data_IF_545706355041
#
_entry.id   IF_545706355041
#
_cell.length_a   1.000
_cell.length_b   1.000
_cell.length_c   1.000
_cell.angle_alpha   90.00
_cell.angle_beta   90.00
_cell.angle_gamma   90.00
#
_symmetry.space_group_name_H-M   'P 1'
#
loop_
_entity.id
_entity.type
_entity.pdbx_description
1 polymer ?
#
# COMPACT_ATOMS: atom_id res chain seq x y z
N UNK A 1 8.26 -19.78 9.96
CA UNK A 1 8.69 -20.24 8.04
C UNK A 1 7.46 -19.69 7.91
N UNK A 2 7.41 -18.20 6.91
CA UNK A 2 5.98 -17.79 6.33
C UNK A 2 5.41 -19.49 5.31
N UNK A 3 4.56 -19.16 5.37
CA UNK A 3 3.92 -19.77 4.08
C UNK A 3 3.28 -19.47 2.58
N UNK A 4 3.34 -19.95 1.74
CA UNK A 4 2.27 -19.96 0.46
C UNK A 4 1.07 -19.68 0.75
N UNK A 5 0.13 -18.81 0.09
CA UNK A 5 -1.06 -18.59 0.60
C UNK A 5 -1.83 -18.72 -0.87
N UNK A 6 -3.16 -19.37 -1.36
CA UNK A 6 -3.42 -18.94 -2.61
C UNK A 6 -3.84 -17.74 -2.74
N UNK A 7 -4.06 -16.63 -3.97
CA UNK A 7 -4.56 -15.20 -4.27
C UNK A 7 -5.85 -15.28 -3.97
N UNK A 8 -6.38 -14.51 -3.10
CA UNK A 8 -7.72 -13.96 -3.15
C UNK A 8 -8.38 -12.58 -2.76
N UNK A 9 -9.14 -12.65 -3.77
CA UNK A 9 -9.84 -10.99 -4.01
C UNK A 9 -10.20 -10.80 -1.55
N UNK A 10 -9.84 -9.92 -1.19
CA UNK A 10 -10.14 -9.74 0.20
C UNK A 10 -10.54 -8.29 0.06
N UNK A 11 -12.13 -8.36 -0.49
CA UNK A 11 -13.04 -6.67 -0.74
C UNK A 11 -13.14 -6.55 0.88
N UNK A 12 -13.07 -5.00 1.13
CA UNK A 12 -12.88 -4.47 2.74
C UNK A 12 -13.57 -3.15 2.21
N UNK A 13 -14.25 -2.49 3.00
CA UNK A 13 -15.02 -1.15 3.00
C UNK A 13 -14.11 -0.16 3.52
N UNK A 14 -14.20 1.21 3.34
CA UNK A 14 -13.42 2.23 3.19
C UNK A 14 -13.53 2.42 5.16
N UNK A 15 -14.16 1.94 5.40
CA UNK A 15 -15.00 2.18 6.99
C UNK A 15 -14.08 1.27 7.56
N UNK A 16 -14.07 -0.06 7.38
CA UNK A 16 -13.53 -1.08 7.91
C UNK A 16 -11.70 -0.92 8.04
N UNK A 17 -10.92 -0.50 6.76
CA UNK A 17 -9.63 0.10 6.82
C UNK A 17 -9.35 0.90 7.88
N UNK A 18 -10.13 2.40 7.67
CA UNK A 18 -9.85 3.21 9.01
C UNK A 18 -10.20 3.18 10.11
N UNK A 19 -10.65 1.85 10.97
CA UNK A 19 -11.18 1.69 12.35
C UNK A 19 -9.56 0.23 12.10
N UNK A 20 -9.45 -0.43 11.42
CA UNK A 20 -8.14 -1.52 11.19
C UNK A 20 -6.85 -0.62 11.84
N UNK A 21 -6.63 0.45 11.09
CA UNK A 21 -5.95 1.66 11.11
C UNK A 21 -5.92 2.03 12.55
N UNK A 22 -6.96 2.68 13.37
CA UNK A 22 -6.88 2.95 14.21
C UNK A 22 -6.69 2.55 15.03
N UNK A 23 -6.70 1.13 15.21
CA UNK A 23 -6.31 0.20 16.07
C UNK A 23 -5.32 -0.75 16.03
N UNK A 24 -4.54 -0.29 14.88
CA UNK A 24 -3.26 -0.78 14.73
C UNK A 24 -2.35 0.65 15.55
N UNK A 25 -2.83 1.78 15.06
CA UNK A 25 -2.59 2.77 15.66
C UNK A 25 -2.06 3.08 16.67
N UNK A 26 -3.22 2.31 17.95
CA UNK A 26 -3.32 2.65 19.19
C UNK A 26 -2.13 1.40 19.77
N UNK A 27 -2.41 0.20 18.96
CA UNK A 27 -1.62 -1.24 19.24
C UNK A 27 -0.43 -0.91 18.96
N UNK A 28 0.37 0.27 18.62
CA UNK A 28 1.70 1.00 18.13
C UNK A 28 2.51 1.77 19.04
N UNK A 29 1.25 2.91 19.56
CA UNK A 29 1.84 4.14 20.04
C UNK A 29 0.98 4.10 21.53
N UNK A 30 0.22 3.31 22.25
CA UNK A 30 -0.17 3.41 23.19
C UNK A 30 -1.83 4.63 23.63
N UNK A 31 -1.51 5.17 22.17
CA UNK A 31 -2.49 6.06 22.18
C UNK A 31 -3.34 6.07 21.57
N UNK A 32 -4.67 6.69 21.20
CA UNK A 32 -5.98 6.78 20.03
C UNK A 32 -5.17 7.72 18.37
N UNK A 33 -4.95 7.71 17.75
CA UNK A 33 -4.49 8.27 16.47
C UNK A 33 -5.51 9.65 16.52
N UNK A 34 -4.73 11.28 16.02
CA UNK A 34 -5.68 12.06 16.06
C UNK A 34 -6.65 11.22 14.15
N UNK A 35 -7.70 12.27 13.81
CA UNK A 35 -8.37 11.75 12.42
C UNK A 35 -7.58 12.10 11.45
N UNK A 36 -7.22 13.28 11.26
CA UNK A 36 -6.08 13.27 10.01
C UNK A 36 -5.36 12.58 10.01
N UNK A 37 -4.54 12.08 10.83
CA UNK A 37 -3.42 10.99 10.79
C UNK A 37 -4.02 9.74 10.08
N UNK A 38 -5.29 9.48 10.38
CA UNK A 38 -5.56 8.75 10.24
C UNK A 38 -6.14 8.86 8.64
N UNK A 39 -6.65 9.60 8.37
CA UNK A 39 -6.82 10.07 6.28
C UNK A 39 -5.64 10.27 5.95
N UNK A 40 -4.57 10.71 5.89
CA UNK A 40 -3.50 10.72 5.62
C UNK A 40 -2.99 9.44 5.17
N UNK A 41 -2.91 8.30 6.10
CA UNK A 41 -2.79 6.93 6.00
C UNK A 41 -3.42 6.05 5.08
N UNK A 42 -4.80 6.36 5.44
CA UNK A 42 -5.89 5.81 4.90
C UNK A 42 -5.58 6.17 3.36
N UNK A 43 -5.53 7.81 2.98
CA UNK A 43 -5.64 8.29 1.24
C UNK A 43 -4.51 7.78 0.94
N UNK A 44 -3.04 7.28 1.59
CA UNK A 44 -1.94 6.79 0.85
C UNK A 44 -2.37 5.09 0.64
N UNK A 45 -2.97 4.83 1.39
CA UNK A 45 -3.65 2.79 1.12
C UNK A 45 -4.62 3.07 0.30
N UNK A 46 -5.20 3.71 0.10
CA UNK A 46 -6.73 3.84 -0.94
C UNK A 46 -5.52 3.80 -2.57
N UNK A 47 -4.68 4.63 -2.49
CA UNK A 47 -4.17 5.21 -3.64
C UNK A 47 -3.40 3.91 -4.16
N UNK A 48 -2.49 3.26 -3.49
CA UNK A 48 -1.97 2.16 -3.81
C UNK A 48 -2.47 1.24 -3.96
N UNK A 49 -3.81 0.97 -3.97
CA UNK A 49 -4.80 -0.60 -3.80
C UNK A 49 -5.89 -0.37 -4.88
N UNK A 50 -5.89 1.24 -5.38
CA UNK A 50 -7.37 1.57 -6.15
C UNK A 50 -8.71 1.42 -5.48
N UNK A 51 -8.82 2.43 -4.26
CA UNK A 51 -9.28 2.45 -2.86
C UNK A 51 -10.34 1.18 -2.63
N UNK A 52 -9.14 0.33 -2.52
CA UNK A 52 -9.23 -1.45 -1.87
C UNK A 52 -10.28 -2.04 -3.11
N UNK A 53 -10.52 -2.00 -4.13
CA UNK A 53 -11.09 -2.38 -5.33
C UNK A 53 -10.24 -3.95 -6.46
N UNK A 54 -8.81 -3.56 -6.04
CA UNK A 54 -8.31 -4.52 -6.48
C UNK A 54 -7.48 -4.98 -5.49
N UNK A 55 -7.81 -5.60 -4.06
CA UNK A 55 -7.16 -5.98 -2.66
C UNK A 55 -6.80 -7.16 -3.03
N UNK A 56 -5.95 -7.75 -3.25
CA UNK A 56 -5.77 -9.31 -2.48
C UNK A 56 -4.95 -9.47 -1.61
N UNK A 57 -5.50 -11.02 -0.45
CA UNK A 57 -4.80 -11.43 0.72
C UNK A 57 -4.65 -10.19 1.92
N UNK A 58 -5.54 -8.59 2.01
CA UNK A 58 -5.22 -8.18 2.94
C UNK A 58 -4.11 -6.90 2.46
N UNK A 59 -3.37 -7.19 1.59
CA UNK A 59 -1.98 -6.26 1.46
C UNK A 59 -2.53 -4.94 0.81
N UNK A 60 -2.77 -4.16 2.02
CA UNK A 60 -2.77 -2.31 2.14
C UNK A 60 -2.08 -1.77 1.77
N UNK A 61 -1.01 -2.13 1.18
CA UNK A 61 0.09 -1.27 0.46
C UNK A 61 0.60 -1.73 -0.99
N UNK A 62 0.21 -2.89 -1.57
CA UNK A 62 0.84 -3.54 -2.48
C UNK A 62 2.63 -4.24 -2.19
N UNK A 63 2.58 -4.47 -0.69
CA UNK A 63 4.28 -4.55 -0.11
C UNK A 63 4.45 -6.55 -1.02
N UNK A 64 5.63 -6.49 -1.69
CA UNK A 64 6.12 -7.15 -1.94
C UNK A 64 6.70 -8.45 -0.73
N UNK A 65 7.19 -9.72 -0.91
CA UNK A 65 7.54 -10.86 -0.06
C UNK A 65 8.54 -10.35 0.57
N UNK A 66 8.52 -10.54 2.08
CA UNK A 66 9.72 -9.63 2.91
C UNK A 66 10.11 -10.69 3.94
N UNK A 67 11.23 -10.72 4.62
CA UNK A 67 11.52 -11.30 5.92
C UNK A 67 10.48 -12.70 5.69
N UNK A 68 9.98 -13.18 7.03
CA UNK A 68 9.56 -13.84 7.95
C UNK A 68 8.26 -13.53 7.69
N UNK A 69 7.67 -13.86 6.34
CA UNK A 69 5.86 -13.81 6.32
C UNK A 69 5.01 -14.44 5.29
N UNK A 70 3.53 -14.57 5.29
CA UNK A 70 3.28 -15.14 3.95
C UNK A 70 3.31 -14.72 2.94
N UNK A 71 3.33 -15.33 1.88
CA UNK A 71 2.78 -14.38 0.50
C UNK A 71 2.37 -15.32 -0.05
N UNK A 72 2.00 -14.51 -1.70
CA UNK A 72 0.85 -14.85 -2.39
C UNK A 72 1.68 -13.94 -3.74
N UNK A 73 1.40 -15.68 -5.17
CA UNK A 73 1.21 -14.97 -6.51
C UNK A 73 0.58 -14.50 -6.82
N UNK A 74 0.09 -13.15 -7.67
CA UNK A 74 -0.93 -12.75 -8.14
C UNK A 74 -0.37 -11.95 -9.29
N UNK A 75 -1.30 -12.23 -10.82
CA UNK A 75 -0.71 -10.81 -11.74
C UNK A 75 -0.92 -9.77 -11.61
N UNK A 76 0.61 -8.86 -12.17
CA UNK A 76 0.66 -7.40 -11.93
C UNK A 76 1.01 -6.82 -13.15
N UNK A 77 0.96 -5.65 -13.37
CA UNK A 77 1.45 -4.55 -14.77
C UNK A 77 2.33 -3.91 -13.88
N UNK A 78 3.71 -3.19 -14.45
CA UNK A 78 4.48 -2.61 -13.41
C UNK A 78 4.80 -2.12 -15.08
N UNK A 79 5.32 -0.19 -14.96
CA UNK A 79 5.44 0.60 -16.18
C UNK A 79 7.13 0.48 -15.86
N UNK A 80 8.26 0.22 -16.79
CA UNK A 80 9.53 0.53 -16.81
C UNK A 80 9.72 1.47 -17.85
N UNK A 81 11.11 2.12 -17.98
CA UNK A 81 11.72 2.94 -18.83
C UNK A 81 12.03 1.67 -19.93
N UNK A 82 12.27 2.26 -20.99
CA UNK A 82 12.41 0.96 -22.17
C UNK A 82 13.30 0.09 -21.58
N UNK A 83 14.29 0.32 -21.50
CA UNK A 83 15.78 -0.22 -21.60
C UNK A 83 15.45 -0.98 -20.40
N UNK A 84 14.88 -1.33 -19.65
CA UNK A 84 14.40 -1.68 -17.90
C UNK A 84 13.38 -2.80 -18.80
N UNK A 85 12.52 -2.38 -19.12
CA UNK A 85 11.57 -3.12 -19.97
C UNK A 85 11.76 -4.34 -20.99
N UNK A 86 12.56 -3.74 -21.51
CA UNK A 86 13.03 -5.51 -22.86
C UNK A 86 14.04 -6.47 -21.65
N UNK A 87 14.70 -5.78 -20.73
CA UNK A 87 15.37 -6.60 -19.95
C UNK A 87 13.98 -7.84 -19.53
N UNK A 88 13.22 -7.23 -18.94
CA UNK A 88 12.42 -7.94 -18.10
C UNK A 88 11.99 -8.75 -19.48
N UNK A 89 10.88 -8.72 -20.56
CA UNK A 89 10.72 -9.31 -21.65
C UNK A 89 11.62 -10.48 -21.91
N UNK A 90 12.93 -10.30 -21.86
CA UNK A 90 13.93 -11.10 -22.22
C UNK A 90 13.99 -12.27 -21.45
N UNK A 91 13.70 -12.14 -20.28
CA UNK A 91 13.58 -12.96 -19.35
C UNK A 91 12.31 -14.00 -19.15
N UNK A 92 11.27 -13.52 -19.86
CA UNK A 92 10.08 -14.55 -19.80
C UNK A 92 10.43 -15.84 -20.19
N UNK A 93 9.40 -16.78 -19.26
CA UNK A 93 9.44 -18.26 -19.32
C UNK A 93 8.34 -18.75 -19.08
N UNK A 94 8.66 -20.46 -19.21
CA UNK A 94 7.09 -20.64 -18.91
C UNK A 94 7.08 -20.97 -17.57
N UNK A 95 5.76 -20.46 -16.95
CA UNK A 95 5.39 -20.14 -15.74
C UNK A 95 5.99 -19.33 -14.89
N UNK A 96 6.97 -18.41 -15.83
CA UNK A 96 7.03 -17.07 -15.31
C UNK A 96 7.22 -15.87 -16.21
N UNK A 97 5.85 -15.82 -17.08
CA UNK A 97 5.43 -15.38 -18.13
C UNK A 97 5.68 -13.54 -17.94
N UNK A 98 6.07 -12.85 -18.54
CA UNK A 98 6.72 -11.08 -18.72
C UNK A 98 5.80 -11.23 -20.05
N UNK A 99 4.71 -10.10 -20.30
CA UNK A 99 4.09 -9.70 -21.77
C UNK A 99 3.78 -7.95 -21.59
N UNK A 100 4.33 -7.70 -22.89
CA UNK A 100 4.12 -6.39 -23.10
C UNK A 100 2.65 -5.66 -23.33
N UNK A 101 2.09 -5.18 -22.40
CA UNK A 101 0.64 -4.34 -22.04
C UNK A 101 0.62 -3.28 -22.98
N UNK A 102 1.10 -2.44 -23.05
CA UNK A 102 1.39 -1.11 -23.66
C UNK A 102 3.09 -0.37 -24.07
N UNK A 103 2.83 0.51 -24.72
CA UNK A 103 4.29 1.34 -24.85
C UNK A 103 3.95 2.96 -25.08
N UNK A 104 4.67 3.63 -24.05
CA UNK A 104 4.47 5.02 -23.96
C UNK A 104 5.72 5.39 -25.07
N UNK A 105 5.62 6.85 -24.99
CA UNK A 105 7.27 7.68 -25.44
C UNK A 105 8.17 6.99 -24.44
N UNK A 106 7.99 7.24 -23.52
CA UNK A 106 8.90 7.00 -22.69
C UNK A 106 9.29 5.52 -21.84
N UNK A 107 8.24 4.94 -21.74
CA UNK A 107 8.16 3.95 -20.55
C UNK A 107 7.23 2.62 -21.79
N UNK A 108 7.17 1.30 -21.20
CA UNK A 108 6.48 0.00 -21.49
C UNK A 108 5.88 0.05 -19.83
N UNK A 109 4.46 -0.55 -20.13
CA UNK A 109 3.37 -1.41 -19.16
C UNK A 109 3.94 -2.93 -19.38
N UNK A 110 4.32 -4.01 -18.40
CA UNK A 110 4.69 -4.86 -18.49
C UNK A 110 3.96 -5.55 -17.87
N UNK A 111 2.83 -7.19 -17.92
CA UNK A 111 2.29 -7.78 -17.03
C UNK A 111 3.28 -9.02 -16.40
N UNK A 112 2.97 -8.93 -15.14
CA UNK A 112 4.33 -10.15 -14.52
C UNK A 112 2.60 -11.17 -14.42
N UNK A 113 3.05 -13.04 -14.54
CA UNK A 113 2.16 -14.08 -14.64
C UNK A 113 3.42 -14.90 -13.83
N UNK A 114 2.53 -15.57 -13.28
CA UNK A 114 3.35 -17.33 -13.14
C UNK A 114 3.48 -16.68 -11.52
N UNK A 115 4.77 -17.51 -11.35
CA UNK A 115 5.77 -17.53 -9.60
C UNK A 115 6.95 -16.23 -10.16
N UNK A 116 7.11 -15.50 -10.05
CA UNK A 116 8.44 -14.63 -9.92
C UNK A 116 8.40 -13.76 -8.81
N UNK A 117 9.67 -12.49 -8.58
CA UNK A 117 9.56 -11.98 -7.55
C UNK A 117 8.74 -10.83 -7.91
N UNK A 118 8.70 -10.35 -9.47
CA UNK A 118 7.90 -9.04 -9.84
C UNK A 118 6.82 -9.55 -9.16
N UNK A 119 5.72 -10.25 -9.09
CA UNK A 119 4.49 -10.69 -8.44
C UNK A 119 4.52 -11.31 -7.24
N UNK A 120 5.38 -11.83 -6.51
CA UNK A 120 5.40 -11.90 -4.72
C UNK A 120 5.14 -11.07 -4.06
N UNK A 121 3.94 -11.58 -3.49
CA UNK A 121 3.43 -10.33 -2.62
C UNK A 121 3.51 -10.73 -1.04
N UNK A 122 3.79 -9.96 0.00
CA UNK A 122 3.04 -10.40 1.19
C UNK A 122 1.86 -10.37 1.36
N UNK A 123 1.17 -11.42 2.20
CA UNK A 123 -0.16 -11.59 2.37
C UNK A 123 -0.90 -11.77 4.05
N UNK A 124 -1.91 -11.64 4.19
CA UNK A 124 -2.15 -11.78 5.58
C UNK A 124 -3.33 -12.65 5.62
N UNK A 125 -4.01 -13.31 6.59
CA UNK A 125 -5.21 -13.98 6.72
C UNK A 125 -6.37 -13.15 6.98
N UNK A 126 -5.98 -11.86 7.92
CA UNK A 126 -6.86 -11.12 8.41
C UNK A 126 -6.67 -9.44 8.18
N UNK A 127 -7.30 -8.25 8.28
CA UNK A 127 -7.06 -7.28 7.92
C UNK A 127 -6.08 -6.42 9.19
N UNK A 128 -6.55 -6.87 10.26
CA UNK A 128 -5.86 -5.93 11.66
C UNK A 128 -4.70 -6.21 11.59
N UNK A 129 -3.93 -8.08 11.33
CA UNK A 129 -2.77 -8.17 11.29
C UNK A 129 -2.26 -7.26 9.81
N UNK A 130 -3.23 -7.07 9.13
CA UNK A 130 -2.19 -6.37 7.87
C UNK A 130 -2.51 -5.01 8.12
N UNK A 131 -3.52 -4.37 8.72
CA UNK A 131 -3.00 -3.21 8.67
C UNK A 131 -2.12 -2.78 10.19
N UNK A 132 -1.41 -3.64 11.37
CA UNK A 132 -0.92 -3.28 11.77
C UNK A 132 0.36 -3.76 10.99
N UNK A 133 1.03 -3.87 10.20
CA UNK A 133 2.10 -4.86 9.84
C UNK A 133 2.24 -3.09 8.70
N UNK A 134 1.25 -2.52 8.25
CA UNK A 134 1.41 -1.46 7.17
C UNK A 134 1.84 -0.45 8.13
N UNK A 135 1.06 -0.15 8.98
CA UNK A 135 1.16 1.04 9.99
C UNK A 135 2.68 1.05 10.71
N UNK A 136 3.03 -0.75 10.98
CA UNK A 136 4.32 -0.55 11.62
C UNK A 136 5.57 -0.33 10.71
N UNK A 137 5.36 -0.88 9.62
CA UNK A 137 6.33 -0.33 8.33
C UNK A 137 6.47 1.05 8.35
N UNK A 138 5.41 1.56 8.24
CA UNK A 138 5.54 3.23 7.75
C UNK A 138 6.26 4.15 9.60
N UNK A 139 6.12 3.53 10.50
CA UNK A 139 6.75 3.77 11.86
C UNK A 139 8.28 3.58 11.90
N UNK A 140 8.06 2.17 10.90
CA UNK A 140 10.00 1.90 10.84
C UNK A 140 11.16 2.41 9.90
N UNK A 141 9.83 2.59 8.50
CA UNK A 141 11.18 3.39 7.93
C UNK A 141 11.16 4.31 7.16
N UNK A 142 9.55 5.26 7.66
CA UNK A 142 9.43 6.64 7.38
C UNK A 142 9.12 7.31 8.33
N UNK A 143 9.30 7.42 9.64
CA UNK A 143 9.17 8.42 11.11
C UNK A 143 9.18 9.59 10.59
N UNK A 144 9.82 10.28 9.72
CA UNK A 144 9.95 11.39 9.43
C UNK A 144 8.43 12.50 8.70
N UNK A 145 7.90 10.64 7.56
CA UNK A 145 6.53 11.05 6.90
C UNK A 145 5.50 11.12 7.77
N UNK A 146 5.59 9.96 9.07
CA UNK A 146 4.64 9.80 10.36
C UNK A 146 4.57 11.28 10.93
N UNK A 147 5.74 12.31 11.53
CA UNK A 147 5.48 13.56 11.76
C UNK A 147 5.09 14.46 11.39
N UNK A 148 4.69 14.78 9.91
CA UNK A 148 4.58 15.26 9.17
C UNK A 148 2.74 14.74 8.81
N UNK A 149 2.60 13.72 9.41
CA UNK A 149 0.74 13.61 9.00
C UNK A 149 0.72 13.35 10.56
N UNK A 150 1.16 13.36 11.64
CA UNK A 150 0.70 13.83 12.67
C UNK A 150 0.25 15.61 12.97
N UNK A 151 0.88 16.22 12.18
CA UNK A 151 0.81 17.74 11.95
C UNK A 151 -0.24 18.19 11.09
N UNK A 152 -1.16 17.12 10.35
CA UNK A 152 -2.10 17.00 9.22
C UNK A 152 -1.46 18.00 8.04
N UNK A 153 -0.22 17.49 8.08
CA UNK A 153 0.60 17.72 6.56
C UNK A 153 0.85 16.85 5.73
N UNK A 154 -0.20 16.65 4.82
CA UNK A 154 -0.31 15.36 4.24
C UNK A 154 0.70 15.99 3.04
N UNK A 155 1.02 16.97 2.38
CA UNK A 155 2.11 17.31 1.50
C UNK A 155 3.42 16.79 2.02
N UNK A 156 3.97 17.14 3.09
CA UNK A 156 4.77 16.98 3.79
C UNK A 156 5.03 15.40 4.11
N UNK A 157 4.02 15.29 4.65
CA UNK A 157 3.94 13.63 4.34
C UNK A 157 4.26 12.27 3.03
N UNK A 158 4.16 13.18 2.02
CA UNK A 158 4.10 12.63 0.61
C UNK A 158 5.76 12.92 0.48
N UNK A 159 6.17 14.01 0.69
CA UNK A 159 7.63 14.27 0.49
C UNK A 159 8.63 13.42 1.09
N UNK A 160 8.04 13.66 2.31
CA UNK A 160 9.20 12.80 3.02
C UNK A 160 9.28 11.20 2.91
N UNK A 161 7.86 10.54 2.35
CA UNK A 161 7.71 9.23 1.96
C UNK A 161 8.79 9.33 0.74
N UNK A 162 8.47 10.26 -0.25
CA UNK A 162 9.83 10.38 -1.49
C UNK A 162 11.19 10.31 -1.21
N UNK A 163 11.56 11.30 -0.51
CA UNK A 163 12.70 11.16 0.58
C UNK A 163 13.34 9.79 0.83
N UNK A 164 12.45 9.33 1.63
CA UNK A 164 12.58 7.89 1.71
C UNK A 164 12.89 6.57 0.65
N UNK A 165 12.26 7.53 -0.51
CA UNK A 165 12.31 5.83 -1.25
C UNK A 165 11.15 5.05 -1.65
N UNK A 166 10.01 5.68 -0.83
CA UNK A 166 8.52 4.72 -0.97
C UNK A 166 8.19 3.97 -2.40
N UNK A 167 8.34 6.01 -2.88
CA UNK A 167 7.51 5.49 -4.46
C UNK A 167 8.45 6.24 -5.14
N UNK A 168 8.80 5.93 -6.82
CA UNK A 168 9.46 6.81 -7.88
C UNK A 168 8.74 7.77 -8.73
N UNK A 169 7.72 7.69 -8.83
CA UNK A 169 6.54 8.86 -9.43
C UNK A 169 6.59 10.25 -8.53
N UNK A 170 5.88 10.56 -9.87
CA UNK A 170 5.86 12.66 -9.46
C UNK A 170 5.47 12.76 -7.90
N UNK A 171 6.08 13.54 -7.47
CA UNK A 171 5.40 13.96 -5.93
C UNK A 171 4.40 14.31 -6.06
N UNK A 172 4.44 15.32 -7.14
CA UNK A 172 3.39 15.99 -7.24
C UNK A 172 1.78 16.10 -7.77
N UNK A 173 2.31 14.74 -8.18
CA UNK A 173 1.11 14.12 -8.58
C UNK A 173 0.43 12.90 -7.53
N UNK A 174 1.32 12.31 -6.89
CA UNK A 174 1.35 11.83 -5.85
C UNK A 174 0.35 12.59 -4.55
N UNK A 175 1.59 13.68 -4.77
CA UNK A 175 1.22 14.18 -3.28
C UNK A 175 -0.92 15.61 -3.41
N UNK A 176 -0.91 15.83 -4.37
CA UNK A 176 -2.13 15.96 -4.81
C UNK A 176 -3.69 14.80 -4.84
N UNK A 177 -2.98 13.63 -5.41
CA UNK A 177 -3.94 12.15 -5.38
C UNK A 177 -4.40 12.33 -3.49
N UNK A 178 -2.85 12.01 -2.85
CA UNK A 178 -3.09 11.54 -1.49
C UNK A 178 -3.90 12.86 -0.72
N UNK A 179 -3.92 14.34 -1.15
CA UNK A 179 -4.99 15.11 -0.67
C UNK A 179 -6.16 14.93 -1.03
N UNK A 180 -6.03 14.91 -2.35
CA UNK A 180 -7.32 14.72 -2.49
C UNK A 180 -8.65 13.61 -2.37
N UNK A 181 -7.98 12.77 -1.72
CA UNK A 181 -8.24 11.35 -1.25
C UNK A 181 -8.74 11.56 0.04
N UNK A 182 -7.59 12.09 0.66
CA UNK A 182 -8.00 12.45 2.26
C UNK A 182 -8.86 13.65 2.56
N UNK A 183 -9.17 14.71 2.14
CA UNK A 183 -10.54 15.55 1.83
C UNK A 183 -11.68 14.13 1.51
N UNK A 184 -11.86 13.88 0.62
CA UNK A 184 -13.01 12.60 0.10
C UNK A 184 -13.38 11.81 1.29
N UNK A 185 -12.49 11.21 2.43
CA UNK A 185 -12.84 10.60 3.12
C UNK A 185 -12.79 10.86 4.50
N UNK A 186 -11.76 11.96 4.50
CA UNK A 186 -12.84 13.06 5.74
C UNK A 186 -14.42 13.41 5.81
N UNK A 187 -14.66 13.70 4.89
CA UNK A 187 -16.48 14.01 4.69
C UNK A 187 -17.04 12.56 4.59
N UNK A 188 -16.45 11.55 4.12
CA UNK A 188 -17.09 10.58 4.16
C UNK A 188 -17.17 9.64 5.41
N UNK A 189 -16.24 10.02 6.33
CA UNK A 189 -15.77 8.80 7.31
C UNK A 189 -16.19 9.40 8.81
N UNK A 190 -16.57 11.13 8.55
CA UNK A 190 -16.64 11.76 9.72
C UNK A 190 -17.69 11.73 11.03
N UNK A 191 -18.91 10.60 10.39
CA UNK A 191 -19.95 10.03 11.57
C UNK A 191 -18.72 8.67 11.90
N UNK A 192 -17.90 7.87 11.54
CA UNK A 192 -17.31 6.91 11.92
C UNK A 192 -16.71 7.40 13.48
N UNK A 193 -16.99 6.43 14.19
CA UNK A 193 -16.77 6.59 15.67
C UNK A 193 -15.50 5.52 15.98
N UNK A 194 -14.13 6.50 16.08
CA UNK A 194 -13.21 5.57 16.30
C UNK A 194 -12.76 5.30 17.65
N UNK A 195 -12.68 3.99 17.77
CA UNK A 195 -11.99 2.93 18.88
C UNK A 195 -11.58 3.78 20.25
N UNK A 196 -12.27 4.14 21.46
CA UNK A 196 -11.64 4.95 22.39
C UNK A 196 -10.63 4.43 22.92
N UNK A 197 -10.28 2.98 23.56
CA UNK A 197 -9.21 2.38 23.97
C UNK A 197 -9.22 1.36 23.88
N UNK A 198 -8.04 0.09 22.56
CA UNK A 198 -8.06 -0.89 23.25
C UNK A 198 -7.50 -1.31 24.39
N UNK A 199 -8.17 -1.93 25.58
CA UNK A 199 -7.08 -2.83 26.07
C UNK A 199 -7.05 -3.98 25.95
N UNK A 200 -5.95 -4.71 25.94
CA UNK A 200 -5.42 -5.90 25.59
C UNK A 200 -5.52 -6.32 26.75
#
# INVERSE_FOLDING_TARGET
MGVERAARRTPVTPEQVFLSFATAWQLLTGQPPQRHVLHILHAQSALETGHWKSLYNFNLGGAKKHGVCDWTYFTTTERFPHAVADKHLASSKPGSEVTLVRTDATHKTLKFSGKQSMNCFASWEDLDSAAKDHIALLFRRFPKAIERAKEGDATGYVRELKKAGYFTASEEEYSKTVNSIAKSYEKKLSNVMLPTVVIL
#
